data_IF_307059903162
#
_entry.id   IF_307059903162
#
_cell.length_a   1.000
_cell.length_b   1.000
_cell.length_c   1.000
_cell.angle_alpha   90.00
_cell.angle_beta   90.00
_cell.angle_gamma   90.00
#
_symmetry.space_group_name_H-M   'P 1'
#
loop_
_entity.id
_entity.type
_entity.pdbx_description
1 polymer ?
#
# COMPACT_ATOMS: atom_id res chain seq x y z
N UNK A 1 10.44 18.32 5.49
CA UNK A 1 10.11 16.85 5.00
C UNK A 1 8.96 16.45 4.79
N UNK A 2 8.95 16.18 2.88
CA UNK A 2 7.81 15.61 2.72
C UNK A 2 7.55 14.05 2.32
N UNK A 3 7.25 13.01 2.92
CA UNK A 3 6.89 11.87 2.96
C UNK A 3 5.99 11.23 1.29
N UNK A 4 6.61 9.95 1.21
CA UNK A 4 5.76 9.48 -0.03
C UNK A 4 4.44 9.50 -0.15
N UNK A 5 4.09 9.11 0.69
CA UNK A 5 2.07 9.09 1.03
C UNK A 5 2.22 10.43 1.61
N UNK A 6 1.18 11.15 0.34
CA UNK A 6 0.79 12.84 0.33
C UNK A 6 -0.51 12.36 0.34
N UNK A 7 -1.28 11.85 0.51
CA UNK A 7 -3.21 11.73 0.86
C UNK A 7 -2.87 10.35 1.13
N UNK A 8 -4.50 10.47 2.15
CA UNK A 8 -5.00 9.19 2.66
C UNK A 8 -6.07 9.66 2.03
N UNK A 9 -7.59 8.85 1.89
CA UNK A 9 -8.66 9.04 1.71
C UNK A 9 -9.37 7.47 1.89
N UNK A 10 -10.84 7.77 3.07
CA UNK A 10 -11.63 6.73 3.05
C UNK A 10 -12.96 7.13 2.76
N UNK A 11 -13.54 5.85 1.43
CA UNK A 11 -14.72 5.85 0.71
C UNK A 11 -15.16 4.50 1.43
N UNK A 12 -16.68 5.24 1.69
CA UNK A 12 -17.59 4.44 2.49
C UNK A 12 -18.61 4.17 1.74
N UNK A 13 -19.57 2.60 2.16
CA UNK A 13 -20.38 2.79 1.70
C UNK A 13 -21.55 3.95 2.04
N UNK A 14 -22.21 4.13 1.35
CA UNK A 14 -23.61 5.52 1.21
C UNK A 14 -24.46 4.21 1.80
N UNK A 15 -25.79 5.37 2.33
CA UNK A 15 -26.81 3.93 2.97
C UNK A 15 -27.50 3.06 1.85
N UNK A 16 -27.05 3.50 0.87
CA UNK A 16 -27.54 2.17 -0.44
C UNK A 16 -26.90 0.98 -0.35
N UNK A 17 -25.53 1.37 0.06
CA UNK A 17 -24.41 0.03 0.23
C UNK A 17 -24.36 0.12 -1.57
N UNK A 18 -24.50 0.44 -2.83
CA UNK A 18 -24.66 0.27 -4.20
C UNK A 18 -23.27 1.88 -4.63
N UNK A 19 -22.84 2.48 -3.96
CA UNK A 19 -22.01 3.18 -3.95
C UNK A 19 -21.10 4.01 -3.00
N UNK A 20 -19.60 4.38 -3.21
CA UNK A 20 -19.18 4.68 -2.17
C UNK A 20 -19.18 6.56 -2.21
N UNK A 21 -19.42 6.51 -0.85
CA UNK A 21 -19.15 8.50 -0.64
C UNK A 21 -17.54 8.73 -0.05
N UNK A 22 -17.29 10.06 -0.24
CA UNK A 22 -16.04 10.36 0.33
C UNK A 22 -16.61 10.85 2.25
N UNK A 23 -16.01 9.60 3.00
CA UNK A 23 -16.44 9.33 4.75
C UNK A 23 -14.58 10.58 5.25
N UNK A 24 -14.01 10.87 4.47
CA UNK A 24 -12.91 11.80 5.03
C UNK A 24 -11.75 11.19 4.73
N UNK A 25 -10.26 12.27 5.11
CA UNK A 25 -9.09 12.44 4.40
C UNK A 25 -8.25 12.97 5.18
N UNK A 26 -6.97 12.56 5.28
CA UNK A 26 -5.80 13.34 5.39
C UNK A 26 -5.04 13.85 4.17
N UNK A 27 -4.32 15.07 3.99
CA UNK A 27 -4.21 15.59 2.94
C UNK A 27 -2.65 16.48 3.32
N UNK A 28 -1.68 16.27 2.83
CA UNK A 28 -0.59 17.39 2.96
C UNK A 28 -0.74 18.73 2.60
N UNK A 29 -0.48 19.51 3.11
CA UNK A 29 -0.10 21.30 3.01
C UNK A 29 0.01 21.27 0.76
N UNK A 30 -0.92 22.19 0.36
CA UNK A 30 -1.29 22.57 -0.52
C UNK A 30 -1.92 21.73 -1.32
N UNK A 31 -2.81 20.88 -1.07
CA UNK A 31 -3.39 19.69 -1.42
C UNK A 31 -5.08 19.51 -1.64
N UNK A 32 -5.51 21.17 -0.93
CA UNK A 32 -6.60 21.49 -0.83
C UNK A 32 -7.55 21.51 -2.06
N UNK A 33 -7.31 21.77 -3.43
CA UNK A 33 -7.82 21.92 -4.49
C UNK A 33 -8.11 20.03 -5.15
N UNK A 34 -7.29 19.42 -4.63
CA UNK A 34 -7.26 18.09 -4.75
C UNK A 34 -8.23 17.12 -3.98
N UNK A 35 -8.57 17.94 -2.36
CA UNK A 35 -9.42 17.40 -1.56
C UNK A 35 -10.85 17.82 -2.37
N UNK A 36 -11.25 19.10 -2.23
CA UNK A 36 -11.86 19.69 -2.72
C UNK A 36 -12.82 18.80 -3.77
N UNK A 37 -12.35 18.36 -4.95
CA UNK A 37 -12.53 17.58 -5.54
C UNK A 37 -13.11 16.24 -5.72
N UNK A 38 -12.52 15.97 -4.60
CA UNK A 38 -12.75 14.32 -3.85
C UNK A 38 -13.96 14.64 -3.17
N UNK A 39 -14.32 15.57 -2.64
CA UNK A 39 -15.26 15.30 -1.15
C UNK A 39 -16.88 15.15 -2.21
N UNK A 40 -16.63 15.53 -3.65
CA UNK A 40 -18.16 15.79 -3.88
C UNK A 40 -17.99 14.79 -5.20
N UNK A 41 -16.90 13.59 -5.19
CA UNK A 41 -17.11 12.17 -6.19
C UNK A 41 -17.78 11.38 -5.45
N UNK A 42 -18.24 10.14 -6.20
CA UNK A 42 -18.89 9.26 -5.92
C UNK A 42 -18.21 7.77 -7.03
N UNK A 43 -18.08 6.75 -6.43
CA UNK A 43 -17.82 5.16 -7.24
C UNK A 43 -18.38 4.33 -7.05
N UNK A 44 -19.11 3.77 -8.04
CA UNK A 44 -19.80 2.58 -8.53
C UNK A 44 -19.07 1.45 -8.10
N UNK A 45 -19.12 0.22 -8.21
CA UNK A 45 -18.59 -0.74 -8.28
C UNK A 45 -18.50 -1.27 -9.44
N UNK A 46 -16.59 -1.25 -9.52
CA UNK A 46 -15.61 -1.25 -10.23
C UNK A 46 -15.12 -0.44 -11.33
N UNK A 47 -15.86 0.94 -10.60
CA UNK A 47 -15.80 2.28 -11.01
C UNK A 47 -14.57 3.10 -10.52
N UNK A 48 -13.74 3.34 -11.16
CA UNK A 48 -12.54 4.57 -10.64
C UNK A 48 -11.75 3.58 -9.57
N UNK A 49 -10.69 3.78 -9.20
CA UNK A 49 -9.42 3.23 -8.01
C UNK A 49 -10.78 2.94 -7.10
N UNK A 50 -11.46 3.32 -6.03
CA UNK A 50 -12.16 2.79 -4.78
C UNK A 50 -12.99 1.59 -5.49
N UNK A 51 -13.68 2.12 -6.67
CA UNK A 51 -14.79 0.79 -6.81
C UNK A 51 -13.93 -0.15 -7.39
N UNK A 52 -12.75 -0.25 -8.00
CA UNK A 52 -11.80 -1.37 -8.38
C UNK A 52 -11.53 -2.16 -7.24
N UNK A 53 -10.84 -1.40 -6.32
CA UNK A 53 -10.76 -2.76 -5.18
C UNK A 53 -11.61 -3.17 -4.13
N UNK A 54 -12.81 -2.18 -4.33
CA UNK A 54 -14.12 -3.26 -4.24
C UNK A 54 -14.57 -4.17 -4.96
N UNK A 55 -14.48 -4.26 -6.14
CA UNK A 55 -14.76 -5.28 -6.79
C UNK A 55 -13.90 -6.54 -6.63
N UNK A 56 -12.02 -5.82 -6.91
CA UNK A 56 -11.51 -7.28 -6.95
C UNK A 56 -11.31 -7.84 -5.21
N UNK A 57 -11.97 -7.48 -4.67
CA UNK A 57 -11.89 -7.73 -2.87
C UNK A 57 -10.81 -8.10 -2.72
N UNK A 58 -9.67 -7.27 -3.16
CA UNK A 58 -8.31 -7.30 -2.58
C UNK A 58 -7.42 -5.85 -2.65
N UNK A 59 -6.14 -5.20 -2.16
CA UNK A 59 -5.66 -4.11 -2.44
C UNK A 59 -5.48 -4.51 -4.54
N UNK A 60 -5.84 -2.63 -4.68
CA UNK A 60 -5.38 -2.57 -6.15
C UNK A 60 -4.49 -1.20 -6.06
N UNK A 61 -3.06 -1.40 -6.77
CA UNK A 61 -2.57 0.05 -7.05
C UNK A 61 -2.71 0.22 -8.70
N UNK A 62 -2.63 1.78 -8.64
CA UNK A 62 -2.85 2.14 -9.59
C UNK A 62 -1.43 2.91 -9.62
N UNK A 63 -0.57 2.26 -10.88
CA UNK A 63 0.69 3.12 -11.66
C UNK A 63 0.66 4.41 -11.50
N UNK A 64 -0.27 4.33 -12.81
CA UNK A 64 -0.18 6.17 -13.29
C UNK A 64 -1.75 6.41 -13.28
N UNK A 65 -1.75 8.08 -13.38
CA UNK A 65 -3.48 8.69 -13.93
C UNK A 65 -3.73 8.30 -14.90
N UNK A 66 -2.60 9.01 -15.84
CA UNK A 66 -2.75 9.34 -17.72
C UNK A 66 -3.64 8.25 -18.16
N UNK A 67 -4.82 7.86 -19.07
CA UNK A 67 -4.84 7.06 -19.90
C UNK A 67 -5.06 5.96 -18.84
N UNK A 68 -5.77 6.29 -17.70
CA UNK A 68 -6.53 5.16 -16.67
C UNK A 68 -7.74 5.42 -16.79
N UNK A 69 -8.18 4.59 -16.20
CA UNK A 69 -9.51 4.46 -15.15
C UNK A 69 -10.05 5.99 -14.29
N UNK A 70 -8.75 6.42 -14.03
CA UNK A 70 -8.73 7.80 -12.80
C UNK A 70 -9.56 8.96 -13.45
N UNK A 71 -10.67 9.30 -12.04
CA UNK A 71 -11.22 10.48 -12.48
C UNK A 71 -11.30 12.09 -12.21
N UNK A 72 -9.94 11.90 -11.56
CA UNK A 72 -9.51 13.32 -11.56
C UNK A 72 -7.61 13.47 -11.81
N UNK A 73 -7.53 12.95 -13.24
CA UNK A 73 -6.09 13.14 -13.15
C UNK A 73 -5.73 14.15 -13.40
N UNK A 74 -6.10 15.35 -13.64
CA UNK A 74 -5.77 16.60 -13.99
C UNK A 74 -5.13 17.45 -12.37
N UNK A 75 -5.94 17.16 -11.69
CA UNK A 75 -5.76 17.47 -10.38
C UNK A 75 -4.49 16.83 -9.25
N UNK A 76 -4.71 15.37 -9.77
CA UNK A 76 -3.81 14.50 -9.26
C UNK A 76 -2.47 15.12 -9.95
N UNK A 77 -2.10 15.40 -11.11
CA UNK A 77 -0.64 15.49 -11.50
C UNK A 77 -0.37 17.07 -11.23
N UNK A 78 -1.26 18.48 -11.30
CA UNK A 78 -1.26 19.27 -10.55
C UNK A 78 -0.89 19.48 -9.21
N UNK A 79 -1.07 18.75 -8.59
CA UNK A 79 -1.05 18.00 -7.23
C UNK A 79 0.78 17.30 -6.61
N UNK A 80 1.29 17.01 -7.66
CA UNK A 80 2.49 16.11 -7.98
C UNK A 80 2.18 14.92 -7.11
N UNK A 81 0.50 13.92 -7.93
CA UNK A 81 0.58 13.13 -7.39
C UNK A 81 0.77 12.07 -8.85
N UNK A 82 1.29 10.62 -8.18
CA UNK A 82 2.24 9.63 -8.91
C UNK A 82 1.65 8.60 -9.23
N UNK A 83 1.01 7.69 -8.29
CA UNK A 83 0.05 6.62 -8.01
C UNK A 83 -0.57 6.34 -6.87
N UNK A 84 -1.52 5.94 -7.12
CA UNK A 84 -2.51 5.59 -5.88
C UNK A 84 -2.54 4.05 -5.97
N UNK A 85 -2.71 3.58 -4.10
CA UNK A 85 -2.91 2.17 -3.91
C UNK A 85 -4.36 2.12 -3.17
N UNK A 86 -5.21 1.42 -3.50
CA UNK A 86 -6.78 1.37 -3.15
C UNK A 86 -6.63 0.27 -1.93
N UNK A 87 -6.95 0.12 -0.82
CA UNK A 87 -7.25 -1.51 -0.05
C UNK A 87 -8.64 -1.39 0.54
N UNK A 88 -9.33 -2.15 -0.06
CA UNK A 88 -10.96 -2.62 0.59
C UNK A 88 -10.54 -3.15 1.93
N UNK A 89 -11.24 -2.79 2.91
CA UNK A 89 -11.75 -3.25 4.14
C UNK A 89 -13.24 -3.59 3.87
N UNK A 90 -12.98 -5.11 4.46
CA UNK A 90 -14.18 -5.91 4.53
C UNK A 90 -14.71 -6.46 6.23
N UNK A 91 -16.05 -6.76 6.41
CA UNK A 91 -16.17 -7.27 7.78
C UNK A 91 -17.14 -8.59 6.98
N UNK A 92 -16.53 -9.65 7.27
CA UNK A 92 -17.09 -11.05 5.90
C UNK A 92 -17.28 -10.33 5.09
N UNK A 93 -17.83 -10.56 4.05
CA UNK A 93 -18.58 -9.94 3.05
C UNK A 93 -19.03 -8.54 2.58
N UNK A 94 -19.06 -7.93 3.70
CA UNK A 94 -19.69 -6.67 3.55
C UNK A 94 -18.69 -5.45 3.39
N UNK A 95 -18.06 -5.15 2.96
CA UNK A 95 -17.46 -3.63 2.48
C UNK A 95 -17.59 -2.73 3.53
N UNK A 96 -16.46 -2.53 4.19
CA UNK A 96 -17.29 -1.11 5.36
C UNK A 96 -15.83 0.02 4.64
N UNK A 97 -15.24 -0.15 4.24
CA UNK A 97 -14.45 1.40 3.66
C UNK A 97 -13.49 0.61 2.80
N UNK A 98 -13.26 1.92 1.84
CA UNK A 98 -11.64 1.31 1.16
C UNK A 98 -11.00 2.46 1.45
N UNK A 99 -9.85 2.32 1.71
CA UNK A 99 -8.62 3.57 2.01
C UNK A 99 -7.86 3.70 0.76
N UNK A 100 -7.94 4.37 0.28
CA UNK A 100 -7.02 5.57 -1.09
C UNK A 100 -5.70 5.83 -0.51
N UNK A 101 -4.68 5.44 -0.62
CA UNK A 101 -3.43 6.10 -0.25
C UNK A 101 -2.78 6.77 -1.47
N UNK A 102 -2.95 7.67 -2.15
CA UNK A 102 -1.99 8.87 -2.82
C UNK A 102 -0.49 9.12 -2.66
N UNK A 103 0.44 8.39 -3.37
CA UNK A 103 1.97 8.97 -3.27
C UNK A 103 2.38 9.83 -4.05
N UNK A 104 3.43 11.06 -3.96
CA UNK A 104 3.42 11.83 -4.60
C UNK A 104 5.35 11.68 -5.12
N UNK A 105 5.82 11.95 -6.36
CA UNK A 105 7.45 11.62 -6.77
C UNK A 105 7.78 13.28 -6.06
N UNK A 106 9.09 13.12 -6.03
CA UNK A 106 10.18 14.30 -6.18
C UNK A 106 11.02 13.72 -7.41
N UNK A 107 11.49 14.42 -7.81
CA UNK A 107 12.53 14.05 -8.71
C UNK A 107 14.02 12.87 -8.45
N UNK A 108 13.85 13.11 -6.94
CA UNK A 108 14.86 12.35 -6.09
C UNK A 108 14.20 10.61 -5.11
N UNK A 109 12.56 10.87 -5.27
CA UNK A 109 12.10 9.70 -4.84
C UNK A 109 12.54 8.31 -5.57
N UNK A 110 13.10 7.54 -4.53
CA UNK A 110 13.52 6.04 -4.73
C UNK A 110 12.31 5.56 -3.77
N UNK A 111 11.40 4.49 -4.03
CA UNK A 111 10.63 3.64 -3.31
C UNK A 111 9.41 2.88 -3.87
N UNK A 112 9.26 2.13 -3.39
CA UNK A 112 8.38 1.46 -4.79
C UNK A 112 7.00 1.09 -3.17
N UNK A 113 6.01 0.49 -3.81
CA UNK A 113 4.86 -0.02 -3.82
C UNK A 113 4.31 -1.45 -4.12
N UNK A 114 4.38 -2.79 -3.50
CA UNK A 114 4.08 -4.27 -3.86
C UNK A 114 3.29 -4.70 -3.89
N UNK A 115 2.64 -5.08 -4.76
CA UNK A 115 1.52 -6.33 -4.18
C UNK A 115 1.31 -7.57 -4.45
N UNK A 116 1.86 -8.69 -3.19
CA UNK A 116 2.41 -9.90 -3.54
C UNK A 116 1.15 -10.78 -3.10
N UNK A 117 0.85 -11.94 -3.92
CA UNK A 117 -0.16 -13.02 -3.98
C UNK A 117 0.04 -14.65 -3.54
N UNK A 118 0.16 -15.06 -2.98
CA UNK A 118 0.20 -16.38 -3.01
C UNK A 118 -1.43 -16.93 -3.06
N UNK A 119 -2.17 -17.98 -3.97
CA UNK A 119 -3.16 -18.87 -3.93
C UNK A 119 -2.30 -19.94 -3.93
N UNK A 120 -2.87 -20.62 -1.98
CA UNK A 120 -2.85 -21.67 -1.76
C UNK A 120 -2.30 -23.52 -2.97
N UNK A 121 -3.35 -23.40 -3.65
CA UNK A 121 -4.02 -24.46 -4.20
C UNK A 121 -3.12 -24.61 -5.69
N UNK A 122 -2.33 -23.14 -6.22
CA UNK A 122 -1.60 -22.86 -7.38
C UNK A 122 -0.12 -23.37 -6.97
N UNK A 123 0.39 -22.42 -5.98
CA UNK A 123 1.88 -22.33 -5.56
C UNK A 123 1.74 -22.57 -4.09
N UNK A 124 3.11 -22.86 -3.77
CA UNK A 124 3.80 -22.29 -2.55
C UNK A 124 4.48 -21.18 -2.16
N UNK A 125 5.01 -20.38 -3.48
CA UNK A 125 5.32 -19.22 -3.15
C UNK A 125 4.21 -18.10 -3.33
N UNK A 126 4.84 -17.16 -2.96
CA UNK A 126 3.74 -15.74 -3.59
C UNK A 126 4.45 -14.93 -4.63
N UNK A 127 4.10 -14.52 -5.66
CA UNK A 127 4.57 -14.01 -7.15
C UNK A 127 3.82 -12.26 -6.63
N UNK A 128 4.55 -11.63 -7.40
CA UNK A 128 4.55 -10.60 -7.87
C UNK A 128 3.20 -10.17 -8.67
N UNK A 129 1.78 -9.37 -8.36
CA UNK A 129 0.54 -9.02 -9.16
C UNK A 129 1.16 -7.92 -9.71
N UNK A 130 1.37 -6.65 -8.91
CA UNK A 130 1.47 -5.02 -9.62
C UNK A 130 2.60 -4.64 -8.54
N UNK A 131 2.81 -3.15 -9.46
CA UNK A 131 3.82 -2.34 -8.37
C UNK A 131 4.24 -1.46 -8.99
N UNK A 132 4.02 0.01 -8.17
CA UNK A 132 4.99 0.86 -8.61
C UNK A 132 6.41 1.11 -8.15
N UNK A 133 7.08 1.55 -8.93
CA UNK A 133 8.55 1.94 -8.98
C UNK A 133 9.44 2.72 -9.24
N UNK A 134 8.58 4.10 -9.23
CA UNK A 134 8.95 5.45 -9.64
C UNK A 134 10.05 5.41 -11.19
N UNK A 135 11.22 5.37 -11.02
CA UNK A 135 12.15 5.74 -11.81
C UNK A 135 13.25 4.05 -11.84
N UNK A 136 12.97 3.22 -10.84
CA UNK A 136 13.92 2.45 -10.15
C UNK A 136 13.53 0.67 -11.76
N UNK A 137 13.85 0.96 -12.64
CA UNK A 137 13.07 0.24 -13.57
C UNK A 137 14.12 -1.35 -13.57
N UNK A 138 15.30 -1.40 -13.09
CA UNK A 138 16.10 -2.66 -12.70
C UNK A 138 14.98 -3.37 -11.75
N UNK A 139 15.45 -2.66 -10.57
CA UNK A 139 14.16 -2.83 -9.04
C UNK A 139 13.19 -3.52 -9.66
N UNK A 140 12.26 -2.76 -10.35
CA UNK A 140 10.77 -3.64 -11.30
C UNK A 140 10.94 -4.94 -11.72
N UNK A 141 12.09 -4.63 -12.63
CA UNK A 141 12.19 -6.02 -13.45
C UNK A 141 13.01 -7.60 -12.30
N UNK A 142 13.61 -7.12 -11.59
CA UNK A 142 13.90 -8.09 -10.45
C UNK A 142 12.81 -8.74 -9.79
N UNK A 143 12.08 -8.07 -9.33
CA UNK A 143 10.81 -7.68 -8.65
C UNK A 143 9.87 -8.52 -9.29
N UNK A 144 9.58 -8.56 -10.33
CA UNK A 144 8.33 -8.92 -11.27
C UNK A 144 9.13 -10.53 -11.36
N UNK A 145 10.40 -11.18 -11.54
CA UNK A 145 10.68 -12.37 -11.76
C UNK A 145 11.12 -12.75 -10.31
N UNK A 146 10.81 -12.62 -9.48
CA UNK A 146 11.36 -13.19 -8.09
C UNK A 146 9.80 -14.10 -7.33
N UNK A 147 10.39 -14.69 -6.60
CA UNK A 147 9.16 -15.25 -6.20
C UNK A 147 9.58 -15.80 -4.76
N UNK A 148 8.87 -15.93 -3.65
CA UNK A 148 8.84 -15.63 -2.24
C UNK A 148 8.70 -16.73 -1.62
N UNK A 149 9.07 -17.89 -1.21
CA UNK A 149 8.52 -18.72 -0.11
C UNK A 149 8.22 -18.51 1.07
N UNK A 150 7.15 -18.81 1.34
CA UNK A 150 6.80 -18.57 2.91
C UNK A 150 7.84 -18.75 4.00
N UNK A 151 7.75 -17.33 4.53
CA UNK A 151 8.97 -17.47 5.83
C UNK A 151 10.32 -16.60 5.25
N UNK A 152 10.29 -16.65 3.66
CA UNK A 152 11.52 -15.81 3.25
C UNK A 152 11.50 -14.50 2.59
N UNK A 153 12.57 -13.39 2.49
CA UNK A 153 12.14 -12.06 2.12
C UNK A 153 11.01 -11.18 3.24
N UNK A 154 10.62 -10.08 3.28
CA UNK A 154 10.14 -9.66 3.40
C UNK A 154 8.18 -9.70 3.21
N UNK A 155 8.23 -10.36 1.73
CA UNK A 155 6.74 -10.51 1.57
C UNK A 155 6.44 -11.88 2.43
N UNK A 156 7.21 -12.51 1.89
CA UNK A 156 6.86 -14.42 2.68
C UNK A 156 7.27 -14.41 4.38
N UNK A 157 7.98 -13.92 5.39
CA UNK A 157 7.46 -13.24 6.62
C UNK A 157 6.86 -12.68 6.74
N UNK A 158 5.93 -12.09 6.10
CA UNK A 158 4.70 -11.50 6.36
C UNK A 158 3.62 -12.77 6.33
N UNK A 159 3.86 -13.23 5.30
CA UNK A 159 2.89 -14.32 4.82
C UNK A 159 3.03 -15.27 6.16
N UNK A 160 3.90 -15.60 6.15
CA UNK A 160 4.49 -16.58 7.55
C UNK A 160 3.57 -16.64 9.32
N UNK A 161 3.56 -15.02 9.12
CA UNK A 161 3.61 -14.27 10.54
C UNK A 161 1.84 -13.69 10.47
N UNK A 162 1.42 -13.33 9.34
CA UNK A 162 0.03 -12.98 9.21
C UNK A 162 0.04 -11.36 9.99
N UNK A 163 0.77 -10.58 10.07
CA UNK A 163 1.06 -9.86 10.74
C UNK A 163 1.96 -8.57 10.46
N UNK A 164 1.85 -7.42 10.48
CA UNK A 164 2.50 -6.50 10.01
C UNK A 164 4.08 -6.59 10.33
N UNK A 165 4.84 -6.16 9.05
CA UNK A 165 6.36 -6.06 9.76
C UNK A 165 7.26 -4.97 9.11
N UNK A 166 8.15 -4.38 10.13
CA UNK A 166 8.85 -3.37 9.87
C UNK A 166 10.35 -3.36 9.46
N UNK A 167 10.99 -3.51 8.69
CA UNK A 167 12.43 -4.00 8.61
C UNK A 167 12.90 -2.87 8.11
N UNK A 168 14.49 -2.41 8.88
CA UNK A 168 15.44 -1.54 8.67
C UNK A 168 16.50 -2.23 7.68
N UNK A 169 17.38 -1.44 7.82
CA UNK A 169 18.69 -1.86 6.65
C UNK A 169 18.61 -2.91 5.77
N UNK A 170 17.33 -3.29 5.15
CA UNK A 170 17.63 -4.21 3.96
C UNK A 170 18.67 -5.32 3.48
N UNK A 171 20.13 -4.34 3.87
CA UNK A 171 21.07 -4.79 3.16
C UNK A 171 21.52 -6.00 3.82
N UNK A 172 21.65 -5.96 5.57
CA UNK A 172 22.47 -6.62 6.58
C UNK A 172 21.81 -8.28 6.42
N UNK A 173 20.48 -7.95 5.58
CA UNK A 173 19.81 -9.18 5.94
C UNK A 173 20.21 -10.52 5.00
N UNK A 174 20.72 -11.54 5.14
CA UNK A 174 20.89 -12.72 4.97
C UNK A 174 19.35 -13.19 4.12
N UNK A 175 18.22 -12.87 4.36
CA UNK A 175 17.11 -12.96 4.25
C UNK A 175 16.48 -12.30 3.26
N UNK A 176 17.04 -11.44 2.81
CA UNK A 176 16.52 -10.60 1.70
C UNK A 176 16.90 -10.55 0.26
N UNK A 177 16.22 -11.14 -0.56
CA UNK A 177 16.61 -12.27 -1.97
C UNK A 177 17.11 -11.27 -2.81
N UNK A 178 16.45 -9.63 -2.83
CA UNK A 178 17.37 -8.56 -3.42
C UNK A 178 17.75 -7.42 -3.36
N UNK A 179 18.66 -7.53 -2.15
CA UNK A 179 19.17 -6.51 -1.50
C UNK A 179 20.15 -5.76 -2.35
N UNK A 180 20.77 -6.21 -3.51
CA UNK A 180 22.00 -5.92 -4.18
C UNK A 180 21.07 -4.83 -4.95
N UNK A 181 20.10 -4.74 -5.37
CA UNK A 181 19.05 -4.25 -6.72
C UNK A 181 18.85 -3.14 -5.48
N UNK A 182 18.18 -3.56 -4.33
CA UNK A 182 17.42 -2.67 -3.70
C UNK A 182 18.21 -1.33 -3.27
N UNK A 183 19.77 -2.00 -2.79
CA UNK A 183 20.61 -0.93 -2.35
C UNK A 183 21.58 -0.03 -3.52
N UNK A 184 21.47 -0.34 -4.68
CA UNK A 184 21.76 0.32 -5.70
C UNK A 184 21.50 1.56 -5.67
N UNK A 185 19.67 1.23 -5.67
CA UNK A 185 18.35 2.34 -5.76
C UNK A 185 18.40 3.01 -4.38
N UNK A 186 19.07 3.46 -2.85
CA UNK A 186 19.18 3.40 -1.66
C UNK A 186 17.92 2.92 -1.03
N UNK A 187 17.28 1.49 -1.91
CA UNK A 187 16.30 1.39 -0.46
C UNK A 187 16.83 0.71 0.62
N UNK A 188 16.20 1.16 1.49
CA UNK A 188 17.02 0.84 3.18
C UNK A 188 15.58 0.14 4.17
N UNK A 189 14.42 0.99 4.11
CA UNK A 189 13.35 0.63 4.95
C UNK A 189 12.02 0.02 4.45
N UNK A 190 11.79 -1.19 4.54
CA UNK A 190 10.61 -1.89 4.30
C UNK A 190 9.25 -2.22 5.28
N UNK A 191 8.02 -2.03 4.66
CA UNK A 191 6.87 -1.98 5.44
C UNK A 191 6.12 -2.71 4.70
N UNK A 192 5.45 -3.66 5.28
CA UNK A 192 4.80 -4.53 4.58
C UNK A 192 3.20 -4.78 5.54
N UNK A 193 2.20 -5.55 4.79
CA UNK A 193 0.76 -5.42 5.57
C UNK A 193 0.20 -6.50 5.41
N UNK A 194 0.01 -7.50 5.75
CA UNK A 194 -0.54 -8.65 5.07
C UNK A 194 -1.87 -8.39 4.88
N UNK A 195 -2.82 -8.83 4.00
CA UNK A 195 -3.95 -8.86 3.60
C UNK A 195 -4.99 -10.01 3.13
N UNK A 196 -5.81 -9.82 3.76
CA UNK A 196 -6.81 -11.33 4.28
C UNK A 196 -8.29 -11.47 3.93
N UNK A 197 -9.26 -11.70 2.93
CA UNK A 197 -10.26 -11.74 2.50
C UNK A 197 -10.32 -12.97 2.40
N UNK A 198 -11.10 -13.91 3.32
CA UNK A 198 -11.37 -15.36 3.43
C UNK A 198 -10.50 -15.69 3.92
N UNK A 199 -10.04 -17.34 3.48
CA UNK A 199 -9.78 -18.48 3.90
C UNK A 199 -8.31 -18.85 3.42
N UNK A 200 -7.90 -18.59 2.22
CA UNK A 200 -6.87 -19.36 1.31
C UNK A 200 -6.41 -18.44 0.66
N UNK A 201 -6.45 -17.26 0.31
CA UNK A 201 -5.25 -16.50 -0.37
C UNK A 201 -4.74 -15.40 0.38
N UNK A 202 -4.04 -15.53 0.02
CA UNK A 202 -2.87 -14.08 0.82
C UNK A 202 -2.48 -13.30 -0.50
N UNK A 203 -2.97 -11.74 0.39
CA UNK A 203 -2.20 -11.04 -0.28
C UNK A 203 -0.75 -10.13 0.97
N UNK A 204 -0.10 -9.44 0.23
CA UNK A 204 1.04 -9.00 0.73
C UNK A 204 1.21 -7.44 0.47
N UNK A 205 0.47 -6.52 0.70
CA UNK A 205 0.98 -4.71 0.33
C UNK A 205 2.38 -4.78 0.63
N UNK A 206 3.68 -4.16 -0.02
CA UNK A 206 4.77 -3.58 0.84
C UNK A 206 4.80 -1.91 0.08
N UNK A 207 5.37 -1.07 1.38
CA UNK A 207 5.73 0.15 0.89
C UNK A 207 7.76 -0.45 1.10
N UNK A 208 8.54 0.38 0.22
CA UNK A 208 9.91 0.36 0.27
C UNK A 208 10.21 1.77 -0.29
N UNK A 209 11.37 1.92 1.39
CA UNK A 209 12.01 3.94 0.46
C UNK A 209 13.03 3.96 0.66
N UNK A 210 13.74 4.49 0.35
CA UNK A 210 15.43 5.38 0.60
C UNK A 210 14.57 6.05 2.12
N UNK A 211 16.15 6.21 3.03
CA UNK A 211 15.98 7.33 4.23
C UNK A 211 15.59 8.50 3.38
N UNK A 212 16.01 8.97 2.56
CA UNK A 212 16.08 10.08 2.05
C UNK A 212 14.26 10.99 1.81
N UNK A 213 13.86 9.44 1.51
CA UNK A 213 11.96 10.09 0.58
C UNK A 213 11.30 8.89 1.68
N UNK A 214 11.16 8.98 2.79
CA UNK A 214 10.37 8.57 3.49
C UNK A 214 8.66 8.07 3.05
N UNK A 215 8.36 6.45 3.44
CA UNK A 215 6.73 6.45 3.09
C UNK A 215 6.30 7.21 3.69
N UNK A 216 6.19 7.66 5.44
CA UNK A 216 5.37 8.00 6.35
C UNK A 216 7.01 8.63 7.38
N UNK A 217 6.25 9.53 8.41
CA UNK A 217 7.11 10.07 9.31
C UNK A 217 7.10 9.17 9.95
N UNK A 218 6.21 8.17 10.02
CA UNK A 218 6.06 7.26 12.17
C UNK A 218 5.26 6.11 11.62
N UNK A 219 6.08 5.08 11.80
CA UNK A 219 5.21 3.55 11.77
C UNK A 219 5.02 3.29 12.74
N UNK A 220 4.03 2.57 13.56
CA UNK A 220 3.46 2.02 14.90
C UNK A 220 2.58 1.16 14.16
N UNK A 221 2.95 -0.28 15.08
CA UNK A 221 2.34 -1.66 14.66
C UNK A 221 1.46 -1.89 15.70
N UNK A 222 -0.27 -1.85 16.20
CA UNK A 222 -0.98 -1.82 16.91
C UNK A 222 -1.24 -3.29 16.79
N UNK A 223 -1.43 -4.06 17.71
CA UNK A 223 -1.99 -5.63 17.73
C UNK A 223 -3.47 -5.73 18.69
N UNK A 224 -4.67 -6.22 18.15
CA UNK A 224 -5.73 -6.72 19.25
C UNK A 224 -5.33 -7.54 20.71
N UNK A 225 -5.61 -6.39 21.61
CA UNK A 225 -5.14 -7.54 23.12
C UNK A 225 -6.11 -9.33 22.97
N UNK A 226 -5.43 -9.76 23.36
CA UNK A 226 -5.54 -10.89 23.46
C UNK A 226 -7.22 -11.39 24.21
N UNK A 227 -7.47 -11.32 25.03
CA UNK A 227 -8.86 -11.11 25.62
C UNK A 227 -9.42 -10.20 25.98
N UNK A 228 -9.52 -8.90 24.69
CA UNK A 228 -10.18 -8.20 24.48
C UNK A 228 -10.69 -7.27 23.21
N UNK A 229 -10.66 -8.01 22.20
CA UNK A 229 -9.94 -7.73 20.71
C UNK A 229 -10.17 -6.22 20.39
N UNK A 230 -11.69 -5.53 21.48
CA UNK A 230 -12.11 -4.16 21.05
C UNK A 230 -10.98 -3.23 21.33
N UNK A 231 -10.12 -3.71 22.03
CA UNK A 231 -8.67 -2.71 22.76
C UNK A 231 -7.79 -3.15 21.78
N UNK A 232 -6.72 -2.31 21.54
CA UNK A 232 -5.44 -2.25 21.00
C UNK A 232 -4.04 -1.93 21.97
N UNK A 233 -2.81 -3.27 21.79
CA UNK A 233 -2.24 -2.70 22.41
C UNK A 233 -0.98 -2.29 21.03
N UNK A 234 0.20 -1.82 22.07
CA UNK A 234 1.38 -1.28 20.75
C UNK A 234 2.12 -2.34 20.79
N UNK A 235 2.45 -2.98 19.64
CA UNK A 235 3.17 -4.23 19.44
C UNK A 235 4.39 -4.49 19.66
N UNK A 236 5.60 -2.83 20.38
CA UNK A 236 6.51 -2.81 20.44
C UNK A 236 7.20 -2.54 19.08
N UNK A 237 6.66 -2.05 18.13
CA UNK A 237 7.59 -1.89 17.31
C UNK A 237 6.76 -0.26 16.75
N UNK A 238 7.70 0.58 16.68
CA UNK A 238 8.02 2.10 16.91
C UNK A 238 9.32 2.72 16.00
N UNK A 239 8.81 3.52 14.97
CA UNK A 239 9.54 3.78 14.06
C UNK A 239 9.40 5.18 13.26
N UNK A 240 10.35 6.23 14.17
CA UNK A 240 10.52 8.32 13.93
C UNK A 240 11.56 8.59 13.35
N UNK A 241 10.78 8.85 11.42
CA UNK A 241 12.15 9.29 11.21
C UNK A 241 12.81 10.86 11.93
N UNK A 242 14.09 10.97 11.64
CA UNK A 242 14.82 12.01 12.46
C UNK A 242 13.95 13.32 13.30
N UNK A 243 14.11 13.62 14.35
CA UNK A 243 14.12 14.79 14.42
C UNK A 243 15.52 15.98 14.00
#
# INVERSE_FOLDING_TARGET
MKTFIRVVELWVPDRTRMRLEFGGGLYGEGLSAFRDVSEDLHFGYDEGLPGKAWASGHPVILTRFTDSYFKRTDQAIAAGLTCGVAVPVFSGEFLQAVMVLFCGDDEAHVGAIELWHNDAETSHEMGLVDGYYGTADMFEFNSRHTRFPRGFGLPGRIWKAGLPLIIKDLHDARSFLRWEDAAKVGINLGVGVPYRTGTDQTWVLTFLSAQATPIARRFEIWVPVSWKPVMMEWAGSRWVLGA
#
